data_IF_781307187462
#
_entry.id   IF_781307187462
#
_cell.length_a   1.000
_cell.length_b   1.000
_cell.length_c   1.000
_cell.angle_alpha   90.00
_cell.angle_beta   90.00
_cell.angle_gamma   90.00
#
_symmetry.space_group_name_H-M   'P 1'
#
loop_
_entity.id
_entity.type
_entity.pdbx_description
1 polymer ?
#
# COMPACT_ATOMS: atom_id res chain seq x y z
N UNK A 1 -1.57 26.91 -3.31
CA UNK A 1 -0.97 25.36 -2.65
C UNK A 1 -1.11 24.50 -4.29
N UNK A 2 -0.52 23.72 -4.91
CA UNK A 2 0.05 23.34 -6.24
C UNK A 2 -0.66 21.84 -5.98
N UNK A 3 -1.72 21.43 -6.83
CA UNK A 3 -2.59 20.56 -6.67
C UNK A 3 -1.99 19.48 -7.26
N UNK A 4 -2.31 18.11 -6.97
CA UNK A 4 -1.42 16.89 -7.82
C UNK A 4 -2.43 16.48 -9.07
N UNK A 5 -2.03 16.22 -9.77
CA UNK A 5 -2.43 15.47 -10.55
C UNK A 5 -2.62 13.87 -10.41
N UNK A 6 -4.42 13.58 -10.94
CA UNK A 6 -4.76 12.37 -10.36
C UNK A 6 -3.90 11.14 -11.21
N UNK A 7 -3.01 11.46 -11.83
CA UNK A 7 -2.61 9.81 -12.37
C UNK A 7 -1.40 9.70 -11.38
N UNK A 8 -0.64 10.45 -10.93
CA UNK A 8 0.43 10.26 -9.98
C UNK A 8 -0.56 9.76 -8.35
N UNK A 9 -1.91 9.82 -8.48
CA UNK A 9 -2.00 9.81 -7.11
C UNK A 9 -2.71 7.78 -7.43
N UNK A 10 -3.19 7.53 -8.75
CA UNK A 10 -3.23 6.30 -9.07
C UNK A 10 -1.79 5.74 -9.34
N UNK A 11 -1.19 6.06 -9.49
CA UNK A 11 0.35 5.26 -9.53
C UNK A 11 0.61 4.71 -7.90
N UNK A 12 0.64 5.55 -7.44
CA UNK A 12 1.03 5.35 -5.61
C UNK A 12 -0.10 4.48 -5.16
N UNK A 13 -1.49 4.44 -5.50
CA UNK A 13 -2.42 3.58 -5.47
C UNK A 13 -2.05 2.28 -5.24
N UNK A 14 -1.98 1.94 -7.15
CA UNK A 14 -1.46 0.68 -7.53
C UNK A 14 -0.15 0.21 -7.04
N UNK A 15 1.04 0.86 -7.02
CA UNK A 15 1.83 0.42 -6.26
C UNK A 15 1.45 0.07 -4.35
N UNK A 16 0.63 0.86 -4.08
CA UNK A 16 0.63 0.70 -2.55
C UNK A 16 -0.25 -0.80 -2.25
N UNK A 17 -1.20 -1.06 -3.65
CA UNK A 17 -1.92 -2.30 -3.45
C UNK A 17 -0.85 -3.87 -3.83
N UNK A 18 -0.09 -3.45 -4.78
CA UNK A 18 1.19 -4.52 -5.25
C UNK A 18 1.95 -4.88 -4.30
N UNK A 19 2.29 -3.64 -3.62
CA UNK A 19 2.68 -3.82 -2.07
C UNK A 19 1.93 -4.87 -0.88
N UNK A 20 1.44 -4.44 -0.60
CA UNK A 20 0.16 -4.98 -0.09
C UNK A 20 0.09 -6.52 0.03
N UNK A 21 -0.50 -6.99 -1.16
CA UNK A 21 -0.59 -7.72 -1.66
C UNK A 21 0.63 -8.88 -1.75
N UNK A 22 2.09 -8.30 -2.10
CA UNK A 22 3.23 -8.88 -2.23
C UNK A 22 3.19 -9.35 -0.05
N UNK A 23 3.15 -8.26 0.35
CA UNK A 23 3.36 -8.64 1.92
C UNK A 23 2.82 -9.34 2.45
N UNK A 24 1.53 -9.54 2.34
CA UNK A 24 0.83 -10.48 2.76
C UNK A 24 0.68 -11.73 2.25
N UNK A 25 1.57 -12.26 0.73
CA UNK A 25 1.56 -13.41 0.43
C UNK A 25 3.65 -13.81 1.42
N UNK A 26 4.06 -12.79 1.37
CA UNK A 26 5.39 -13.38 2.09
C UNK A 26 5.21 -13.79 3.34
N UNK A 27 4.44 -13.10 4.40
CA UNK A 27 3.51 -13.53 5.60
C UNK A 27 3.11 -14.86 5.18
N UNK A 28 2.27 -14.86 4.35
CA UNK A 28 1.51 -16.25 4.19
C UNK A 28 2.67 -17.35 4.27
N UNK A 29 3.87 -17.11 3.22
CA UNK A 29 4.61 -18.44 2.83
C UNK A 29 5.23 -18.92 3.86
N UNK A 30 5.81 -18.01 4.82
CA UNK A 30 6.58 -17.88 5.99
C UNK A 30 5.86 -18.39 6.84
N UNK A 31 4.45 -18.08 7.12
CA UNK A 31 3.74 -19.27 8.44
C UNK A 31 3.62 -20.81 7.92
N UNK A 32 3.86 -21.11 6.45
CA UNK A 32 4.49 -22.74 5.97
C UNK A 32 5.10 -23.42 6.91
N UNK A 33 6.60 -22.58 6.99
CA UNK A 33 7.75 -22.93 7.51
C UNK A 33 7.79 -22.29 9.08
N UNK A 34 6.91 -22.08 9.74
CA UNK A 34 7.43 -21.48 11.17
C UNK A 34 6.83 -22.76 12.03
N UNK A 35 7.40 -23.15 13.09
CA UNK A 35 6.93 -23.75 14.17
C UNK A 35 5.30 -23.61 14.90
N UNK A 36 4.64 -24.21 15.02
CA UNK A 36 3.56 -24.06 16.03
C UNK A 36 3.84 -22.82 17.03
N UNK A 37 3.18 -21.49 16.97
CA UNK A 37 3.90 -20.87 17.87
C UNK A 37 5.04 -19.55 17.77
N UNK A 38 5.00 -19.45 16.52
CA UNK A 38 6.22 -18.76 16.18
C UNK A 38 5.05 -17.73 15.40
N UNK A 39 5.56 -16.71 16.11
CA UNK A 39 4.80 -15.07 14.82
C UNK A 39 5.32 -14.87 13.50
N UNK A 40 4.94 -15.13 12.82
CA UNK A 40 5.12 -15.05 11.68
C UNK A 40 5.31 -13.00 11.19
N UNK A 41 5.11 -12.12 11.77
CA UNK A 41 5.40 -11.10 12.00
C UNK A 41 6.43 -10.33 12.18
N UNK A 42 7.07 -10.67 12.95
CA UNK A 42 8.28 -10.29 13.47
C UNK A 42 9.43 -10.30 12.30
N UNK A 43 9.36 -11.19 11.98
CA UNK A 43 10.34 -11.04 10.77
C UNK A 43 9.96 -10.32 8.96
N UNK A 44 8.41 -9.76 9.37
CA UNK A 44 8.38 -8.65 8.34
C UNK A 44 7.82 -8.18 8.51
N UNK A 45 8.23 -6.98 9.76
CA UNK A 45 7.66 -5.79 10.61
C UNK A 45 8.54 -4.70 9.52
N UNK A 46 9.34 -5.15 9.15
CA UNK A 46 9.81 -3.70 8.48
C UNK A 46 8.93 -3.79 6.57
N UNK A 47 8.35 -5.12 6.08
CA UNK A 47 7.77 -4.69 5.16
C UNK A 47 6.27 -4.15 5.26
N UNK A 48 6.11 -4.24 6.72
CA UNK A 48 4.80 -4.45 6.74
C UNK A 48 4.57 -2.69 7.02
N UNK A 49 5.40 -2.19 7.69
CA UNK A 49 5.80 -0.92 7.87
C UNK A 49 5.70 -0.07 7.00
N UNK A 50 6.65 -0.52 5.41
CA UNK A 50 6.85 0.13 4.49
C UNK A 50 5.58 0.21 3.86
N UNK A 51 4.75 -1.44 3.72
CA UNK A 51 3.44 -1.11 3.23
C UNK A 51 2.04 -0.44 3.81
N UNK A 52 2.19 0.29 5.50
CA UNK A 52 1.27 0.97 6.10
C UNK A 52 1.96 2.86 5.41
N UNK A 53 2.95 2.78 5.71
CA UNK A 53 4.05 3.97 5.10
C UNK A 53 3.34 4.60 3.96
N UNK A 54 3.09 3.72 2.74
CA UNK A 54 2.55 3.95 1.04
C UNK A 54 1.14 4.56 1.45
N UNK A 55 0.57 3.63 2.28
CA UNK A 55 -1.19 3.11 2.72
C UNK A 55 -1.24 4.70 3.03
N UNK A 56 -1.05 5.21 4.11
CA UNK A 56 -1.00 6.63 4.92
C UNK A 56 -0.67 7.69 3.85
N UNK A 57 0.64 7.16 2.76
CA UNK A 57 1.05 8.61 1.79
C UNK A 57 -0.30 8.57 0.88
N UNK A 58 -0.80 7.83 0.53
CA UNK A 58 -1.70 7.89 -0.68
C UNK A 58 -2.61 8.45 -0.02
N UNK A 59 -3.22 7.97 1.18
CA UNK A 59 -4.63 8.38 2.05
C UNK A 59 -4.33 10.18 2.02
N UNK A 60 -2.79 10.57 2.63
CA UNK A 60 -2.87 11.85 2.36
C UNK A 60 -2.46 12.77 1.17
N UNK A 61 -2.35 11.82 0.32
CA UNK A 61 -2.24 12.63 -1.47
C UNK A 61 -3.09 12.90 -2.00
N UNK A 62 -4.77 11.95 -1.58
CA UNK A 62 -6.06 11.87 -1.94
C UNK A 62 -6.56 13.32 -1.36
N UNK A 63 -6.12 13.66 -0.42
CA UNK A 63 -6.65 15.04 -0.19
C UNK A 63 -6.32 16.25 -0.93
N UNK A 64 -4.87 16.30 -1.76
CA UNK A 64 -4.30 17.73 -2.82
C UNK A 64 -4.42 16.93 -3.77
N UNK A 65 -4.95 15.63 -4.33
CA UNK A 65 -5.03 15.31 -5.73
C UNK A 65 -6.25 15.97 -6.50
N UNK A 66 -5.85 16.58 -7.74
CA UNK A 66 -7.08 17.17 -8.28
C UNK A 66 -8.69 16.23 -8.57
N UNK A 67 -9.74 17.17 -8.56
CA UNK A 67 -10.79 16.38 -8.99
C UNK A 67 -10.59 15.73 -10.24
N UNK A 68 -10.84 14.54 -10.60
CA UNK A 68 -11.13 14.00 -11.99
C UNK A 68 -11.51 14.83 -12.98
N UNK A 69 -11.45 15.26 -14.13
CA UNK A 69 -12.50 15.72 -14.79
C UNK A 69 -13.69 15.14 -15.05
N UNK A 70 -15.02 15.62 -14.75
CA UNK A 70 -15.94 15.38 -15.03
C UNK A 70 -16.26 14.37 -16.66
N UNK A 71 -16.31 13.21 -16.60
CA UNK A 71 -16.82 12.56 -18.16
C UNK A 71 -17.97 12.84 -17.85
N UNK A 72 -18.61 14.17 -18.91
CA UNK A 72 -19.79 14.04 -19.24
C UNK A 72 -20.02 13.34 -20.04
N UNK A 73 -20.95 12.09 -19.59
CA UNK A 73 -21.65 11.17 -20.97
C UNK A 73 -23.31 12.01 -21.07
#
# INVERSE_FOLDING_TARGET
MKKIDPIWTNIVFYASLIMGLFTLYSIYISRRGLPPGACPVESHTEKIAITIVLAVGYFIMTFFTKAPPKKES
#
